data_IF_611762671099
#
_entry.id   IF_611762671099
#
_cell.length_a   1.000
_cell.length_b   1.000
_cell.length_c   1.000
_cell.angle_alpha   90.00
_cell.angle_beta   90.00
_cell.angle_gamma   90.00
#
_symmetry.space_group_name_H-M   'P 1'
#
loop_
_entity.id
_entity.type
_entity.pdbx_description
1 polymer ?
#
# COMPACT_ATOMS: atom_id res chain seq x y z
N UNK A 1 -10.58 -4.26 -1.32
CA UNK A 1 -9.00 -4.04 -0.22
C UNK A 1 -9.53 -4.79 1.10
N UNK A 2 -10.90 -4.10 1.61
CA UNK A 2 -10.93 -4.39 3.16
C UNK A 2 -12.51 -5.79 2.93
N UNK A 3 -12.63 -6.08 3.21
CA UNK A 3 -13.98 -7.03 3.80
C UNK A 3 -14.51 -7.29 5.32
N UNK A 4 -15.75 -7.24 4.99
CA UNK A 4 -16.41 -7.42 6.68
C UNK A 4 -17.50 -8.60 6.42
N UNK A 5 -16.52 -10.23 7.32
CA UNK A 5 -16.69 -11.35 7.01
C UNK A 5 -17.82 -11.80 7.91
N UNK A 6 -18.32 -11.02 9.01
CA UNK A 6 -18.95 -11.62 10.04
C UNK A 6 -19.06 -9.88 11.15
N UNK A 7 -19.84 -9.98 12.29
CA UNK A 7 -20.10 -9.07 13.12
C UNK A 7 -18.32 -9.31 13.94
N UNK A 8 -17.88 -8.07 14.26
CA UNK A 8 -16.84 -7.68 15.37
C UNK A 8 -15.39 -7.56 14.68
N UNK A 9 -15.43 -7.69 13.47
CA UNK A 9 -14.20 -7.37 12.68
C UNK A 9 -14.09 -7.34 11.21
N UNK A 10 -12.92 -7.13 10.58
CA UNK A 10 -12.90 -6.99 9.48
C UNK A 10 -11.75 -7.62 8.77
N UNK A 11 -11.55 -7.90 7.36
CA UNK A 11 -10.45 -8.78 6.86
C UNK A 11 -10.30 -7.69 6.05
N UNK A 12 -8.65 -7.33 5.94
CA UNK A 12 -7.26 -6.44 4.87
C UNK A 12 -6.72 -7.11 4.28
N UNK A 13 -7.31 -7.49 2.92
CA UNK A 13 -7.17 -7.95 1.75
C UNK A 13 -5.90 -7.71 0.94
N UNK A 14 -5.21 -6.58 2.03
CA UNK A 14 -4.64 -5.44 0.89
C UNK A 14 -2.51 -6.49 0.95
N UNK A 15 -2.27 -7.02 1.74
CA UNK A 15 -0.97 -7.54 2.34
C UNK A 15 -0.37 -9.03 1.94
N UNK A 16 0.06 -9.43 1.14
CA UNK A 16 1.06 -10.22 0.71
C UNK A 16 1.82 -11.34 1.69
N UNK A 17 2.19 -12.73 1.82
CA UNK A 17 3.16 -13.11 2.11
C UNK A 17 4.96 -12.15 2.19
N UNK A 18 5.14 -11.18 0.97
CA UNK A 18 6.12 -10.40 1.43
C UNK A 18 6.66 -9.55 2.47
N UNK A 19 5.58 -9.58 2.93
CA UNK A 19 5.60 -8.48 4.31
C UNK A 19 6.35 -8.80 5.71
N UNK A 20 7.21 -8.18 6.19
CA UNK A 20 7.24 -8.46 7.60
C UNK A 20 5.71 -8.90 8.51
N UNK A 21 5.51 -9.75 9.20
CA UNK A 21 4.49 -9.95 9.80
C UNK A 21 4.58 -8.95 10.85
N UNK A 22 5.44 -8.46 11.91
CA UNK A 22 5.63 -7.84 12.90
C UNK A 22 5.23 -6.00 12.27
N UNK A 23 5.94 -5.83 11.17
CA UNK A 23 5.33 -4.07 10.20
C UNK A 23 4.05 -4.47 9.91
N UNK A 24 3.37 -5.45 9.26
CA UNK A 24 2.38 -5.57 9.29
C UNK A 24 1.41 -5.14 9.90
N UNK A 25 1.22 -5.90 11.79
CA UNK A 25 0.42 -5.43 12.64
C UNK A 25 0.90 -4.37 13.25
N UNK A 26 2.09 -3.65 13.16
CA UNK A 26 2.38 -2.88 13.93
C UNK A 26 1.75 -1.39 12.78
N UNK A 27 1.80 -1.34 11.78
CA UNK A 27 1.31 -0.27 10.30
C UNK A 27 -0.13 0.23 10.63
N UNK A 28 -0.78 -1.01 10.82
CA UNK A 28 -2.45 -1.72 10.92
C UNK A 28 -3.14 -0.53 12.15
N UNK A 29 -2.09 -0.98 13.22
CA UNK A 29 -2.48 -0.29 14.47
C UNK A 29 -2.33 0.72 14.18
N UNK A 30 -1.57 1.36 14.09
CA UNK A 30 -1.11 2.64 14.05
C UNK A 30 -2.25 3.50 13.00
N UNK A 31 -2.28 3.00 11.63
CA UNK A 31 -3.50 3.46 10.92
C UNK A 31 -4.42 3.64 11.70
N UNK A 32 -5.03 2.57 12.21
CA UNK A 32 -6.37 2.36 13.10
C UNK A 32 -6.65 3.40 14.01
N UNK A 33 -5.58 3.63 14.84
CA UNK A 33 -5.57 4.20 16.13
C UNK A 33 -5.36 5.83 15.54
N UNK A 34 -5.16 6.21 14.27
CA UNK A 34 -5.17 7.26 13.70
C UNK A 34 -6.30 7.85 13.51
N UNK A 35 -7.57 6.88 12.64
CA UNK A 35 -8.82 6.62 12.27
C UNK A 35 -9.72 7.28 13.48
N UNK A 36 -9.55 6.10 14.55
CA UNK A 36 -9.91 6.40 15.56
C UNK A 36 -10.15 7.83 16.04
N UNK A 37 -8.97 8.46 16.61
CA UNK A 37 -8.33 9.69 16.79
C UNK A 37 -9.28 10.76 15.76
N UNK A 38 -9.10 10.62 14.76
CA UNK A 38 -9.42 11.77 13.60
C UNK A 38 -11.29 11.34 13.18
N UNK A 39 -11.59 10.80 14.33
CA UNK A 39 -13.08 9.82 13.51
C UNK A 39 -13.39 10.09 12.25
N UNK A 40 -12.38 8.96 11.44
CA UNK A 40 -12.18 9.16 9.90
C UNK A 40 -13.28 8.57 9.51
N UNK A 41 -13.95 9.08 8.35
CA UNK A 41 -15.22 8.11 7.82
C UNK A 41 -14.78 7.32 6.66
N UNK A 42 -14.92 6.24 6.35
CA UNK A 42 -14.50 4.89 5.93
C UNK A 42 -15.17 4.85 4.78
N UNK A 43 -15.95 6.29 4.75
CA UNK A 43 -16.88 6.18 3.33
C UNK A 43 -17.85 5.14 2.73
N UNK A 44 -18.63 5.35 1.86
CA UNK A 44 -19.60 4.69 1.32
C UNK A 44 -18.85 2.88 0.91
N UNK A 45 -20.13 2.12 1.61
CA UNK A 45 -19.57 0.24 1.44
C UNK A 45 -19.84 0.05 -0.16
N UNK A 46 -19.00 -0.42 -0.89
CA UNK A 46 -19.41 -0.77 -2.25
C UNK A 46 -19.48 -2.22 -2.00
N UNK A 47 -20.94 -3.04 -2.96
CA UNK A 47 -21.40 -4.30 -2.95
C UNK A 47 -21.92 -4.37 -4.06
N UNK A 48 -20.23 -4.69 -4.64
CA UNK A 48 -20.45 -4.85 -6.09
C UNK A 48 -19.15 -5.85 -6.05
N UNK A 49 -19.14 -6.39 -7.78
CA UNK A 49 -17.69 -6.93 -8.27
C UNK A 49 -16.40 -5.88 -8.66
N UNK A 50 -16.18 -5.60 -7.94
CA UNK A 50 -14.87 -4.61 -7.97
C UNK A 50 -13.70 -4.55 -9.37
N UNK A 51 -14.24 -5.83 -9.79
CA UNK A 51 -13.13 -6.50 -11.21
C UNK A 51 -14.32 -5.77 -12.26
N UNK A 52 -15.08 -6.40 -12.46
CA UNK A 52 -16.63 -5.99 -13.43
C UNK A 52 -16.84 -4.96 -13.54
N UNK A 53 -17.22 -4.05 -12.22
CA UNK A 53 -17.75 -3.45 -11.98
C UNK A 53 -17.35 -2.05 -11.49
N UNK A 54 -15.97 -1.70 -11.68
CA UNK A 54 -15.16 -1.17 -10.81
C UNK A 54 -15.59 0.41 -11.59
N UNK A 55 -15.61 0.26 -13.06
CA UNK A 55 -15.80 1.70 -13.52
C UNK A 55 -17.03 2.23 -13.12
N UNK A 56 -18.14 1.62 -12.53
CA UNK A 56 -19.23 2.13 -11.77
C UNK A 56 -18.96 3.62 -11.05
N UNK A 57 -17.64 3.11 -10.01
CA UNK A 57 -17.66 4.22 -8.90
C UNK A 57 -16.62 4.99 -8.84
N UNK A 58 -17.19 6.31 -9.26
CA UNK A 58 -16.18 7.45 -9.51
C UNK A 58 -15.18 8.00 -8.18
N UNK A 59 -14.15 8.08 -8.09
CA UNK A 59 -13.41 9.01 -7.00
C UNK A 59 -12.79 7.95 -6.28
N UNK A 60 -12.94 7.02 -6.45
CA UNK A 60 -12.61 5.87 -5.44
C UNK A 60 -11.05 5.80 -5.67
N UNK A 61 -9.79 6.48 -4.12
CA UNK A 61 -8.69 5.99 -4.32
C UNK A 61 -8.17 4.88 -4.83
N UNK A 62 -7.15 4.91 -5.35
CA UNK A 62 -6.16 3.58 -6.04
C UNK A 62 -5.07 3.11 -5.18
N UNK A 63 -4.86 2.04 -5.36
CA UNK A 63 -3.66 1.74 -4.86
C UNK A 63 -2.57 2.30 -5.29
N UNK A 64 -1.59 2.37 -4.96
CA UNK A 64 -0.19 2.93 -5.87
C UNK A 64 -0.13 1.74 -6.77
N UNK A 65 0.47 1.46 -7.88
CA UNK A 65 0.42 0.91 -8.99
C UNK A 65 1.97 0.41 -8.48
N UNK A 66 3.08 0.79 -8.16
CA UNK A 66 4.24 0.30 -7.85
C UNK A 66 4.56 0.60 -7.04
N UNK A 67 5.92 -0.16 -6.19
CA UNK A 67 6.90 0.05 -4.92
C UNK A 67 6.85 1.74 -4.96
N UNK A 68 7.72 2.64 -5.66
CA UNK A 68 8.15 3.96 -5.48
C UNK A 68 7.35 4.76 -5.16
N UNK A 69 6.14 4.62 -5.73
CA UNK A 69 4.79 5.55 -5.30
C UNK A 69 4.23 5.14 -4.14
N UNK A 70 4.32 4.04 -3.98
CA UNK A 70 3.96 2.98 -2.26
C UNK A 70 4.53 4.08 -1.13
N UNK A 71 6.34 3.91 -1.69
CA UNK A 71 7.08 4.65 -0.76
C UNK A 71 7.21 6.59 -0.30
N UNK A 72 6.89 7.24 -1.84
CA UNK A 72 6.52 8.12 -1.83
C UNK A 72 5.12 8.74 -0.88
N UNK A 73 4.55 7.36 -1.18
CA UNK A 73 2.91 8.17 0.07
C UNK A 73 3.19 7.54 1.60
N UNK A 74 3.89 7.07 1.63
CA UNK A 74 4.69 6.60 3.61
C UNK A 74 5.29 7.86 3.47
N UNK A 75 6.09 8.15 3.01
CA UNK A 75 7.21 9.63 2.74
C UNK A 75 6.43 10.38 3.22
N UNK A 76 5.25 11.11 2.53
CA UNK A 76 4.63 12.20 2.69
C UNK A 76 3.95 12.56 3.99
N UNK A 77 3.78 10.64 4.69
CA UNK A 77 2.56 10.88 5.84
C UNK A 77 3.22 10.75 7.45
N UNK A 78 3.68 12.40 7.61
CA UNK A 78 4.54 12.58 8.59
C UNK A 78 3.58 11.98 9.72
N UNK A 79 3.08 11.63 10.42
CA UNK A 79 1.82 11.66 11.28
C UNK A 79 2.03 9.45 11.52
N UNK A 80 2.05 8.92 10.15
CA UNK A 80 2.15 7.31 10.23
C UNK A 80 3.46 7.56 10.70
N UNK A 81 4.56 8.58 9.97
CA UNK A 81 5.71 8.19 10.25
C UNK A 81 6.19 8.37 11.87
N UNK A 82 5.93 9.14 12.44
CA UNK A 82 5.97 9.34 13.59
C UNK A 82 5.10 8.30 14.69
N UNK A 83 4.41 7.63 14.20
CA UNK A 83 3.88 6.73 14.80
C UNK A 83 4.72 5.57 14.89
N UNK A 84 5.33 5.41 13.73
CA UNK A 84 6.00 4.47 13.18
C UNK A 84 7.66 4.39 13.81
N UNK A 85 7.94 5.54 14.38
CA UNK A 85 9.47 5.79 14.69
C UNK A 85 10.23 6.60 13.62
N UNK A 86 10.47 7.89 13.42
CA UNK A 86 11.15 8.47 12.59
C UNK A 86 12.12 8.18 11.91
N UNK A 87 12.87 7.43 13.08
CA UNK A 87 14.65 6.84 12.29
C UNK A 87 14.33 5.65 11.75
N UNK A 88 13.33 4.78 12.22
CA UNK A 88 12.93 3.65 11.60
C UNK A 88 12.14 3.50 9.90
N UNK A 89 11.33 4.69 9.83
CA UNK A 89 10.62 5.24 9.03
C UNK A 89 11.85 5.23 7.97
N UNK A 90 12.70 6.05 8.31
CA UNK A 90 13.68 6.69 7.19
C UNK A 90 14.58 5.28 7.13
N UNK A 91 14.89 4.73 7.88
CA UNK A 91 16.26 3.79 7.52
C UNK A 91 15.47 2.59 6.48
N UNK A 92 13.72 2.36 6.95
CA UNK A 92 13.06 1.30 5.93
C UNK A 92 13.14 2.34 4.60
N UNK A 93 12.63 3.51 4.05
CA UNK A 93 12.66 4.37 3.20
C UNK A 93 13.94 3.70 2.42
N UNK A 94 15.16 3.95 3.03
CA UNK A 94 16.34 4.09 2.25
C UNK A 94 16.49 2.81 1.59
N UNK A 95 16.29 1.67 2.74
CA UNK A 95 16.47 0.31 2.24
C UNK A 95 15.49 0.11 0.72
N UNK A 96 14.11 0.54 1.08
CA UNK A 96 13.65 0.08 0.00
C UNK A 96 13.41 0.80 -1.27
N UNK A 97 13.83 2.02 -0.86
CA UNK A 97 14.33 2.60 -2.40
C UNK A 97 15.87 2.11 -2.80
N UNK A 98 16.51 0.98 -2.59
CA UNK A 98 17.78 0.56 -3.18
C UNK A 98 16.81 -0.61 -3.97
N UNK A 99 16.02 -1.56 -2.46
CA UNK A 99 15.45 -2.58 -3.36
C UNK A 99 15.02 -2.17 -4.61
N UNK A 100 13.92 -0.61 -4.92
CA UNK A 100 13.43 -0.28 -6.02
C UNK A 100 14.71 -0.49 -7.13
N UNK A 101 15.44 0.57 -6.68
CA UNK A 101 16.63 1.30 -7.63
C UNK A 101 17.13 -0.67 -8.33
N UNK A 102 17.47 -1.20 -7.41
CA UNK A 102 18.09 -2.63 -8.02
C UNK A 102 16.93 -3.36 -9.16
N UNK A 103 15.42 -3.12 -9.26
CA UNK A 103 14.76 -4.10 -10.05
C UNK A 103 14.97 -3.20 -10.80
N UNK A 104 14.25 -1.42 -10.73
CA UNK A 104 14.16 -0.88 -12.11
C UNK A 104 15.64 -0.51 -13.32
N UNK A 105 17.06 -1.01 -12.75
CA UNK A 105 17.82 -1.16 -13.35
C UNK A 105 18.58 -2.49 -13.76
N UNK A 106 17.42 -3.38 -13.76
CA UNK A 106 17.78 -4.52 -14.08
C UNK A 106 17.07 -5.07 -15.48
N UNK A 107 17.81 -5.11 -16.71
CA UNK A 107 17.42 -5.09 -17.97
C UNK A 107 16.91 -6.70 -18.27
N UNK A 108 15.38 -6.63 -18.75
CA UNK A 108 14.18 -7.74 -18.24
C UNK A 108 14.86 -8.29 -19.80
N UNK A 109 14.00 -9.65 -19.53
CA UNK A 109 13.92 -10.61 -21.07
C UNK A 109 12.55 -10.17 -21.99
N UNK A 110 11.89 -9.09 -21.11
CA UNK A 110 10.91 -8.83 -21.81
C UNK A 110 11.04 -7.69 -22.69
N UNK A 111 11.67 -6.36 -22.21
CA UNK A 111 12.84 -5.26 -23.03
C UNK A 111 13.81 -5.96 -23.74
N UNK A 112 14.18 -6.73 -23.23
CA UNK A 112 15.12 -7.77 -24.89
C UNK A 112 14.26 -8.04 -25.86
N UNK A 113 12.94 -8.83 -25.84
CA UNK A 113 12.38 -9.44 -26.57
C UNK A 113 11.62 -8.59 -27.39
N UNK A 114 11.51 -7.02 -26.67
CA UNK A 114 10.90 -6.18 -28.10
C UNK A 114 11.11 -4.61 -27.59
N UNK A 115 12.66 -4.46 -27.71
CA UNK A 115 13.07 -3.29 -28.13
C UNK A 115 14.58 -3.26 -28.54
N UNK A 116 14.91 -4.66 -29.21
CA UNK A 116 16.06 -5.12 -29.65
C UNK A 116 16.28 -4.83 -30.95
N UNK A 117 14.58 -4.95 -31.65
CA UNK A 117 14.95 -4.95 -33.57
C UNK A 117 13.99 -3.60 -33.31
N UNK A 118 14.01 -2.54 -33.01
CA UNK A 118 13.45 -1.40 -33.42
C UNK A 118 14.36 -0.61 -34.33
#
# INVERSE_FOLDING_TARGET
MVRVPGPGRFELRLPDGATNPYLLQAVIIAAGLSGIRSKADPGKRWDIDMYAEGHKVRGAPKLPLNMLDALREYDKDKNLKAMMGAEFSSAFLKMKHQEWNSFVSHFSRWEKDNTLDI
#
